data_IF_490534853028
#
_entry.id   IF_490534853028
#
_cell.length_a   1.000
_cell.length_b   1.000
_cell.length_c   1.000
_cell.angle_alpha   90.00
_cell.angle_beta   90.00
_cell.angle_gamma   90.00
#
_symmetry.space_group_name_H-M   'P 1'
#
loop_
_entity.id
_entity.type
_entity.pdbx_description
1 polymer ?
#
# COMPACT_ATOMS: atom_id res chain seq x y z
N UNK A 1 -43.80 -10.31 -3.29
CA UNK A 1 -43.00 -11.87 -3.64
C UNK A 1 -42.47 -12.10 -4.60
N UNK A 2 -42.97 -11.43 -5.39
CA UNK A 2 -42.45 -11.54 -7.32
C UNK A 2 -41.50 -10.76 -7.27
N UNK A 3 -40.96 -9.65 -6.87
CA UNK A 3 -40.10 -8.55 -7.24
C UNK A 3 -38.82 -8.90 -6.44
N UNK A 4 -38.69 -9.55 -5.00
CA UNK A 4 -37.49 -10.29 -4.20
C UNK A 4 -37.12 -11.25 -4.46
N UNK A 5 -38.07 -11.99 -5.37
CA UNK A 5 -37.51 -13.61 -6.67
C UNK A 5 -37.03 -13.20 -7.31
N UNK A 6 -37.22 -12.21 -8.13
CA UNK A 6 -36.46 -11.76 -9.65
C UNK A 6 -35.11 -10.95 -8.80
N UNK A 7 -34.60 -10.37 -8.11
CA UNK A 7 -33.38 -9.77 -7.59
C UNK A 7 -32.79 -10.60 -6.96
N UNK A 8 -33.35 -12.19 -6.61
CA UNK A 8 -32.05 -13.10 -5.65
C UNK A 8 -32.14 -13.96 -7.18
N UNK A 9 -32.69 -13.95 -8.16
CA UNK A 9 -32.22 -14.38 -9.57
C UNK A 9 -31.34 -13.88 -9.88
N UNK A 10 -31.72 -12.58 -10.15
CA UNK A 10 -30.28 -11.80 -10.95
C UNK A 10 -28.89 -11.94 -9.87
N UNK A 11 -29.41 -12.03 -8.58
CA UNK A 11 -27.95 -12.04 -7.41
C UNK A 11 -27.53 -13.74 -8.06
N UNK A 12 -27.97 -14.23 -8.18
CA UNK A 12 -27.58 -15.71 -8.26
C UNK A 12 -27.53 -16.04 -10.10
N UNK A 13 -27.69 -14.99 -10.66
CA UNK A 13 -27.14 -15.31 -12.21
C UNK A 13 -25.37 -14.47 -12.21
N UNK A 14 -25.45 -13.35 -11.24
CA UNK A 14 -24.40 -12.48 -11.38
C UNK A 14 -23.28 -13.52 -10.20
N UNK A 15 -23.67 -14.23 -9.03
CA UNK A 15 -22.84 -15.19 -8.93
C UNK A 15 -22.20 -16.42 -9.68
N UNK A 16 -23.30 -16.76 -10.47
CA UNK A 16 -23.02 -18.10 -11.82
C UNK A 16 -22.18 -17.38 -12.44
N UNK A 17 -22.00 -16.53 -12.96
CA UNK A 17 -21.39 -15.87 -14.04
C UNK A 17 -20.00 -15.65 -13.73
N UNK A 18 -19.70 -15.00 -12.14
CA UNK A 18 -18.49 -14.50 -11.53
C UNK A 18 -17.56 -16.26 -11.29
N UNK A 19 -18.31 -17.42 -11.25
CA UNK A 19 -17.22 -18.55 -11.31
C UNK A 19 -16.35 -18.94 -12.60
N UNK A 20 -17.07 -18.57 -13.95
CA UNK A 20 -16.65 -18.79 -15.15
C UNK A 20 -15.77 -17.93 -15.51
N UNK A 21 -15.33 -16.65 -15.17
CA UNK A 21 -14.05 -15.95 -15.32
C UNK A 21 -13.04 -16.56 -14.34
N UNK A 22 -12.59 -17.47 -14.87
CA UNK A 22 -11.18 -18.00 -14.38
C UNK A 22 -9.89 -17.17 -15.05
N UNK A 23 -9.65 -16.40 -14.14
CA UNK A 23 -8.36 -15.47 -14.90
C UNK A 23 -7.34 -16.34 -14.44
N UNK A 24 -6.61 -17.09 -15.13
CA UNK A 24 -5.32 -18.36 -14.73
C UNK A 24 -4.27 -17.16 -14.72
N UNK A 25 -3.18 -16.99 -14.12
CA UNK A 25 -2.19 -16.58 -13.65
C UNK A 25 -1.03 -16.65 -14.26
N UNK A 26 -0.70 -15.89 -15.26
CA UNK A 26 -0.06 -16.12 -16.42
C UNK A 26 1.49 -15.60 -15.70
N UNK A 27 1.27 -14.76 -14.85
CA UNK A 27 3.13 -14.44 -14.59
C UNK A 27 3.08 -13.95 -13.24
N UNK A 28 3.98 -14.26 -12.06
CA UNK A 28 3.93 -13.66 -10.77
C UNK A 28 5.87 -13.50 -10.92
N UNK A 29 5.75 -12.06 -10.25
CA UNK A 29 6.42 -11.35 -9.95
C UNK A 29 6.98 -11.27 -8.57
N UNK A 30 8.04 -11.55 -7.78
CA UNK A 30 8.17 -10.97 -6.81
C UNK A 30 9.33 -9.92 -6.63
N UNK A 31 9.14 -8.72 -5.93
CA UNK A 31 10.14 -7.89 -6.21
C UNK A 31 10.23 -7.52 -4.48
N UNK A 32 11.08 -6.41 -4.32
CA UNK A 32 11.34 -5.71 -3.12
C UNK A 32 12.46 -4.75 -3.24
N UNK A 33 12.34 -3.81 -1.88
CA UNK A 33 13.16 -2.61 -1.63
C UNK A 33 13.98 -2.64 -0.02
N UNK A 34 15.17 -2.75 -0.15
CA UNK A 34 15.80 -2.33 0.99
C UNK A 34 16.40 -1.05 0.95
N UNK A 35 16.35 -0.31 2.28
CA UNK A 35 16.18 1.24 1.94
C UNK A 35 16.79 1.77 3.49
N UNK A 36 18.02 2.19 3.51
CA UNK A 36 18.34 2.55 5.21
C UNK A 36 18.54 3.80 4.52
N UNK A 37 18.69 4.51 5.94
CA UNK A 37 18.38 6.28 5.84
C UNK A 37 18.63 6.63 7.53
N UNK A 38 19.92 7.65 7.17
CA UNK A 38 20.86 8.44 7.71
C UNK A 38 19.84 9.43 8.55
N UNK A 39 18.95 9.91 9.38
CA UNK A 39 18.62 11.02 9.80
C UNK A 39 19.38 11.62 10.46
N UNK A 40 19.49 12.91 10.45
CA UNK A 40 20.56 14.15 11.27
C UNK A 40 19.87 15.31 11.29
N UNK A 41 19.23 15.85 12.82
CA UNK A 41 18.22 16.71 12.98
C UNK A 41 18.76 17.68 14.08
N UNK A 42 18.63 18.87 14.10
CA UNK A 42 18.89 20.09 15.27
C UNK A 42 17.83 21.31 15.02
N UNK A 43 17.37 21.51 15.91
CA UNK A 43 16.46 22.42 16.16
C UNK A 43 14.96 22.53 15.48
N UNK A 44 14.45 21.22 15.65
CA UNK A 44 13.26 20.90 14.47
C UNK A 44 12.14 21.45 15.52
N UNK A 45 12.34 22.13 16.98
CA UNK A 45 10.67 22.45 17.31
C UNK A 45 11.35 23.91 17.99
N UNK A 46 12.62 24.17 18.52
CA UNK A 46 12.89 25.45 18.87
C UNK A 46 14.14 26.44 18.68
N UNK A 47 14.18 27.35 18.27
CA UNK A 47 15.20 28.15 17.78
C UNK A 47 16.15 28.71 19.45
N UNK A 48 15.90 28.08 20.64
CA UNK A 48 16.27 28.35 21.52
C UNK A 48 17.06 27.35 22.18
N UNK A 49 18.71 27.98 22.11
CA UNK A 49 19.99 27.80 22.67
C UNK A 49 20.08 26.41 23.17
N UNK A 50 18.97 26.46 24.15
CA UNK A 50 19.14 25.61 25.84
C UNK A 50 18.59 24.25 25.79
N UNK A 51 17.67 24.14 24.60
CA UNK A 51 17.38 23.06 24.49
C UNK A 51 17.47 21.86 23.27
N UNK A 52 18.92 22.16 23.02
CA UNK A 52 19.67 21.11 22.31
C UNK A 52 18.89 19.86 22.12
N UNK A 53 18.03 19.51 21.41
CA UNK A 53 17.65 17.96 20.87
C UNK A 53 18.18 17.54 19.47
N UNK A 54 19.56 17.19 19.30
CA UNK A 54 20.18 16.64 18.84
C UNK A 54 19.26 15.40 18.16
N UNK A 55 18.51 15.34 17.24
CA UNK A 55 18.29 13.64 16.72
C UNK A 55 18.66 13.09 15.94
N UNK A 56 19.62 12.26 16.23
CA UNK A 56 20.63 11.29 15.60
C UNK A 56 20.45 10.16 15.34
N UNK A 57 19.88 9.50 14.12
CA UNK A 57 18.91 8.17 14.09
C UNK A 57 19.12 7.24 12.92
N UNK A 58 19.29 6.12 12.75
CA UNK A 58 19.14 5.11 11.38
C UNK A 58 18.24 4.45 11.21
N UNK A 59 17.17 4.57 10.41
CA UNK A 59 16.01 4.15 9.59
C UNK A 59 16.42 3.14 8.70
N UNK A 60 15.83 2.23 8.67
CA UNK A 60 15.84 0.84 7.85
C UNK A 60 14.29 0.38 7.26
N UNK A 61 13.99 0.36 5.93
CA UNK A 61 12.97 -0.01 5.76
C UNK A 61 13.22 -0.99 4.88
N UNK A 62 12.43 -1.91 4.93
CA UNK A 62 12.31 -3.32 3.58
C UNK A 62 11.18 -3.26 3.48
N UNK A 63 10.92 -3.04 1.77
CA UNK A 63 9.42 -3.63 1.24
C UNK A 63 9.82 -5.32 0.68
N UNK A 64 8.65 -5.82 0.66
CA UNK A 64 8.74 -7.02 -0.22
C UNK A 64 7.05 -6.93 -1.18
N UNK A 65 7.06 -6.68 -2.47
CA UNK A 65 6.14 -7.06 -3.42
C UNK A 65 5.70 -8.55 -4.33
N UNK A 66 4.45 -8.81 -3.72
CA UNK A 66 4.22 -9.42 -4.74
C UNK A 66 3.22 -9.47 -5.58
N UNK A 67 3.44 -9.39 -7.05
CA UNK A 67 2.45 -8.92 -8.40
C UNK A 67 2.57 -10.21 -9.24
N UNK A 68 0.48 -10.54 -9.32
CA UNK A 68 0.13 -11.16 -10.16
C UNK A 68 -0.43 -10.56 -11.61
N UNK A 69 0.31 -11.11 -12.35
CA UNK A 69 -0.63 -10.86 -13.78
C UNK A 69 -1.47 -11.77 -14.29
N UNK A 70 -2.76 -11.78 -14.65
CA UNK A 70 -3.56 -12.51 -14.81
C UNK A 70 -4.35 -12.44 -16.16
N UNK A 71 -4.73 -13.34 -16.69
CA UNK A 71 -5.90 -13.35 -18.03
C UNK A 71 -6.87 -12.80 -18.08
N UNK A 72 -7.16 -11.87 -18.89
CA UNK A 72 -7.78 -10.97 -19.24
C UNK A 72 -7.50 -9.34 -18.29
N UNK A 73 -6.42 -9.02 -18.35
CA UNK A 73 -5.59 -7.70 -18.15
C UNK A 73 -5.70 -7.52 -16.69
N UNK A 74 -6.10 -8.85 -16.30
CA UNK A 74 -6.12 -8.31 -14.14
C UNK A 74 -5.08 -8.34 -13.79
N UNK A 75 -4.68 -7.44 -12.87
CA UNK A 75 -3.10 -7.35 -12.38
C UNK A 75 -3.43 -7.19 -10.80
N UNK A 76 -2.55 -7.85 -10.26
CA UNK A 76 -2.93 -8.10 -8.48
C UNK A 76 -1.63 -7.52 -8.02
N UNK A 77 -1.33 -6.63 -7.21
CA UNK A 77 -0.12 -6.39 -6.19
C UNK A 77 -0.50 -6.23 -4.65
N UNK A 78 0.40 -7.19 -4.04
CA UNK A 78 0.27 -7.05 -2.56
C UNK A 78 1.72 -6.75 -1.85
N UNK A 79 1.67 -5.84 -1.09
CA UNK A 79 3.56 -5.43 -0.90
C UNK A 79 3.61 -5.05 0.39
N UNK A 80 3.95 -6.20 1.65
CA UNK A 80 4.65 -6.10 2.79
C UNK A 80 5.98 -5.37 2.91
N UNK A 81 5.42 -4.20 3.98
CA UNK A 81 6.83 -3.53 4.62
C UNK A 81 6.77 -3.72 6.10
N UNK A 82 8.40 -4.02 6.35
CA UNK A 82 8.91 -3.41 7.82
C UNK A 82 9.52 -2.29 7.61
N UNK A 83 9.55 -1.57 8.63
CA UNK A 83 10.02 -0.23 8.77
C UNK A 83 10.37 -0.14 9.94
N UNK A 84 11.41 0.46 10.71
CA UNK A 84 12.44 0.47 12.43
C UNK A 84 13.90 0.93 12.44
N UNK A 85 13.55 1.60 13.47
CA UNK A 85 14.77 2.33 13.64
C UNK A 85 15.91 1.39 14.66
N UNK A 86 17.25 1.86 14.02
CA UNK A 86 18.02 1.05 14.50
C UNK A 86 18.93 1.57 16.16
N UNK A 87 18.64 0.62 16.90
CA UNK A 87 19.36 0.85 18.08
C UNK A 87 18.19 1.68 18.93
N UNK A 88 16.73 1.18 18.58
CA UNK A 88 15.77 1.45 19.37
C UNK A 88 15.33 0.20 20.26
N UNK A 89 16.29 -0.26 20.88
CA UNK A 89 16.16 -1.36 22.16
C UNK A 89 16.05 -0.25 23.36
N UNK A 90 14.90 0.13 24.04
CA UNK A 90 14.94 0.40 25.24
C UNK A 90 15.10 -0.38 26.16
N UNK A 91 15.75 -0.25 27.15
CA UNK A 91 16.09 -1.13 28.20
C UNK A 91 15.82 -0.18 29.33
N UNK A 92 14.56 -0.78 29.58
CA UNK A 92 14.36 0.01 31.50
C UNK A 92 15.57 -0.04 32.17
N UNK A 93 15.50 0.81 33.27
CA UNK A 93 16.26 1.10 34.03
C UNK A 93 16.38 -0.34 34.93
N UNK A 94 15.42 -0.85 34.72
CA UNK A 94 15.19 -2.38 35.67
C UNK A 94 16.32 -3.65 34.75
N UNK A 95 16.55 -3.76 33.41
CA UNK A 95 17.33 -4.36 32.32
C UNK A 95 16.08 -5.90 32.21
N UNK A 96 14.61 -5.04 31.86
CA UNK A 96 13.71 -5.79 30.95
C UNK A 96 13.61 -5.28 29.71
N UNK A 97 13.82 -5.52 28.57
CA UNK A 97 13.60 -5.38 27.46
C UNK A 97 12.14 -5.13 26.89
N UNK A 98 12.21 -3.84 26.59
CA UNK A 98 11.05 -3.25 26.82
C UNK A 98 10.17 -3.67 25.59
N UNK A 99 10.80 -3.07 24.37
CA UNK A 99 10.52 -3.48 22.73
C UNK A 99 11.56 -3.45 21.95
N UNK A 100 11.41 -4.13 20.85
CA UNK A 100 11.48 -4.25 19.54
C UNK A 100 10.93 -3.64 18.70
N UNK A 101 10.44 -1.95 18.69
CA UNK A 101 9.72 -1.84 17.74
C UNK A 101 9.99 -1.59 16.14
N UNK A 102 10.19 -2.79 15.42
CA UNK A 102 10.18 -2.76 13.99
C UNK A 102 8.25 -3.01 13.78
N UNK A 103 7.72 -2.11 13.49
CA UNK A 103 6.28 -1.97 12.75
C UNK A 103 6.51 -2.79 10.91
N UNK A 104 5.83 -4.09 11.09
CA UNK A 104 4.96 -4.48 9.95
C UNK A 104 3.94 -3.93 9.57
N UNK A 105 3.58 -3.38 8.68
CA UNK A 105 2.42 -2.68 7.83
C UNK A 105 2.08 -3.58 6.34
N UNK A 106 1.62 -3.33 5.79
CA UNK A 106 0.75 -3.73 4.33
C UNK A 106 0.55 -2.08 3.81
N UNK A 107 1.92 -2.01 2.66
CA UNK A 107 2.15 -0.77 2.11
C UNK A 107 1.09 -0.90 1.20
N UNK A 108 1.16 -1.99 -0.11
CA UNK A 108 0.18 -1.82 -1.24
C UNK A 108 -0.63 -3.10 -1.28
N UNK A 109 -2.00 -3.02 -1.60
CA UNK A 109 -3.06 -4.25 -1.45
C UNK A 109 -3.63 -4.09 -2.69
N UNK A 110 -4.05 -3.74 -4.29
CA UNK A 110 -4.80 -3.22 -4.80
C UNK A 110 -5.25 -4.48 -6.11
N UNK A 111 -6.30 -4.06 -6.59
CA UNK A 111 -6.71 -5.04 -7.49
C UNK A 111 -6.93 -3.89 -8.84
N UNK A 112 -6.09 -4.18 -10.07
CA UNK A 112 -6.70 -3.26 -11.51
C UNK A 112 -7.04 -4.12 -12.76
N UNK A 113 -8.27 -3.52 -12.83
CA UNK A 113 -8.24 -4.83 -14.31
C UNK A 113 -8.43 -3.30 -15.28
N UNK A 114 -7.84 -3.86 -16.13
CA UNK A 114 -7.77 -2.92 -17.39
C UNK A 114 -8.48 -3.61 -18.61
N UNK A 115 -8.66 -2.29 -19.62
CA UNK A 115 -9.60 -3.14 -20.63
C UNK A 115 -11.07 -3.49 -20.82
N UNK A 116 -11.94 -2.52 -19.63
CA UNK A 116 -13.37 -3.36 -19.29
C UNK A 116 -14.16 -2.57 -20.49
N UNK A 117 -14.87 -3.37 -20.66
CA UNK A 117 -15.76 -3.26 -22.41
C UNK A 117 -15.30 -2.87 -23.34
N UNK A 118 -13.98 -2.83 -23.88
CA UNK A 118 -13.94 -2.68 -24.88
C UNK A 118 -13.48 -1.33 -25.07
N UNK A 119 -13.35 -0.93 -24.00
CA UNK A 119 -12.93 0.72 -23.60
C UNK A 119 -11.32 1.09 -23.00
N UNK A 120 -10.77 1.95 -23.53
CA UNK A 120 -9.43 2.08 -22.31
C UNK A 120 -9.71 2.32 -21.15
N UNK A 121 -10.47 2.20 -20.47
CA UNK A 121 -10.73 2.18 -18.92
C UNK A 121 -9.89 1.42 -18.24
N UNK A 122 -9.13 1.85 -16.99
CA UNK A 122 -8.49 1.33 -16.18
C UNK A 122 -9.66 1.32 -14.63
N UNK A 123 -9.71 0.22 -13.95
CA UNK A 123 -10.36 0.56 -12.81
C UNK A 123 -9.55 -0.13 -11.57
N UNK A 124 -8.60 0.67 -10.35
CA UNK A 124 -7.71 0.10 -9.67
C UNK A 124 -8.36 0.07 -8.52
N UNK A 125 -8.88 -0.75 -7.45
CA UNK A 125 -9.32 -0.45 -5.76
C UNK A 125 -8.39 -1.07 -5.27
N UNK A 126 -8.62 -0.97 -4.24
CA UNK A 126 -7.98 -1.09 -2.79
C UNK A 126 -6.69 -0.31 -2.71
N UNK A 127 -5.53 -0.34 -1.58
CA UNK A 127 -4.29 0.10 -1.55
C UNK A 127 -3.25 0.78 -2.27
N UNK A 128 -3.29 2.04 -2.26
CA UNK A 128 -2.34 2.16 -3.35
C UNK A 128 -1.81 3.52 -3.38
N UNK A 129 -0.62 3.76 -3.41
CA UNK A 129 0.08 5.24 -3.73
C UNK A 129 -0.55 5.78 -5.01
N UNK A 130 -1.28 7.47 -4.07
CA UNK A 130 -2.04 8.37 -5.33
C UNK A 130 -1.11 9.80 -4.97
N UNK A 131 -0.79 10.10 -6.37
CA UNK A 131 0.32 11.18 -6.51
C UNK A 131 -0.57 11.90 -7.68
N UNK A 132 -1.30 13.31 -7.25
CA UNK A 132 -1.90 13.92 -7.78
C UNK A 132 -1.62 15.30 -8.30
N UNK A 133 -1.48 15.96 -9.20
CA UNK A 133 -0.63 17.52 -9.35
C UNK A 133 0.42 17.33 -9.05
N UNK A 134 1.37 16.04 -9.35
CA UNK A 134 2.82 16.10 -9.33
C UNK A 134 3.02 16.29 -7.69
N UNK A 135 1.82 15.84 -6.80
CA UNK A 135 2.13 16.22 -5.14
C UNK A 135 1.29 17.36 -5.15
N UNK A 136 0.87 18.00 -5.50
CA UNK A 136 0.15 19.17 -4.83
C UNK A 136 -1.02 19.53 -4.28
N UNK A 137 -1.61 18.34 -4.74
CA UNK A 137 -3.29 17.71 -4.48
C UNK A 137 -3.21 16.94 -3.49
N UNK A 138 -2.68 15.91 -3.56
CA UNK A 138 -2.42 14.38 -2.81
C UNK A 138 -1.17 14.07 -3.56
N UNK A 139 -0.34 13.95 -2.44
CA UNK A 139 1.02 13.48 -2.74
C UNK A 139 1.58 11.83 -1.57
N UNK A 140 2.11 11.24 -2.22
CA UNK A 140 2.47 9.88 -1.69
C UNK A 140 4.08 9.94 -1.76
N UNK A 141 4.83 10.99 -2.22
CA UNK A 141 6.15 10.81 -2.52
C UNK A 141 7.29 10.98 -1.40
N UNK A 142 6.46 11.40 -0.76
CA UNK A 142 7.87 11.54 0.91
C UNK A 142 7.27 11.21 2.02
N UNK A 143 5.93 11.71 2.75
CA UNK A 143 5.27 10.83 3.57
C UNK A 143 4.65 9.47 3.22
N UNK A 144 4.86 8.92 2.13
CA UNK A 144 4.19 7.91 1.83
C UNK A 144 3.17 7.46 2.36
N UNK A 145 2.08 8.43 2.05
CA UNK A 145 0.41 8.14 2.61
C UNK A 145 0.03 7.40 1.91
N UNK A 146 -0.40 6.00 2.45
CA UNK A 146 -1.25 5.16 2.04
C UNK A 146 -2.98 5.43 1.74
N UNK A 147 -2.90 5.51 0.96
CA UNK A 147 -4.91 5.18 0.22
C UNK A 147 -5.30 4.26 0.07
N UNK A 148 -6.70 3.81 0.34
CA UNK A 148 -7.50 2.32 0.31
C UNK A 148 -8.73 3.67 -0.68
N UNK A 149 -8.38 3.29 -2.03
CA UNK A 149 -8.96 3.90 -2.79
C UNK A 149 -9.65 3.43 -3.91
N UNK A 150 -10.68 3.32 -4.86
CA UNK A 150 -11.49 2.97 -5.93
C UNK A 150 -10.98 4.18 -6.64
N UNK A 151 -9.89 3.90 -7.76
CA UNK A 151 -9.56 4.78 -8.89
C UNK A 151 -9.77 4.49 -10.04
N UNK A 152 -10.71 5.23 -11.01
CA UNK A 152 -10.65 5.70 -12.53
C UNK A 152 -10.22 6.00 -13.53
N UNK A 153 -9.00 5.79 -13.71
CA UNK A 153 -8.18 6.57 -14.51
C UNK A 153 -8.84 6.11 -16.05
N UNK A 154 -9.08 7.62 -16.58
CA UNK A 154 -9.77 7.61 -18.14
C UNK A 154 -8.28 8.25 -18.82
N UNK A 155 -7.77 7.22 -19.92
CA UNK A 155 -6.76 7.81 -20.77
C UNK A 155 -7.54 7.93 -22.12
N UNK A 156 -7.56 9.08 -22.41
CA UNK A 156 -8.37 9.63 -23.63
C UNK A 156 -7.08 9.79 -24.83
#
# INVERSE_FOLDING_TARGET
MRKMMVVLLAALMLFGVSFAVKAEVQNVRLGGDIRTRMYYAKNVNTVDLEEDRDDFFFRQRTRISAEADLTDNVWIVSTVEADGVWGQQVVNSDGEKVDNNWDVNIAEAYIQLSEILYSPMTIKVGRQYLNYGRGFLISSREWEYKFDAVRLPFDF
#
